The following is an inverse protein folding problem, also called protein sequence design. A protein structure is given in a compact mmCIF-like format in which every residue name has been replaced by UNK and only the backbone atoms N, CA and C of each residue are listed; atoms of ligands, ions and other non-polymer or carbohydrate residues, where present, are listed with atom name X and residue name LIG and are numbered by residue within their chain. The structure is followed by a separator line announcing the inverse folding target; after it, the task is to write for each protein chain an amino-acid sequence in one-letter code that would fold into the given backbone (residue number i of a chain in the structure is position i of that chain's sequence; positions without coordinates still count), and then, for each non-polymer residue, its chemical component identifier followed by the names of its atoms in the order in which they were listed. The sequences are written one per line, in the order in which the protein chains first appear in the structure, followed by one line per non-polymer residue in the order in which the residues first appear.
data_IF_976292634704
#
_entry.id   IF_976292634704
#
_cell.length_a   1.000
_cell.length_b   1.000
_cell.length_c   1.000
_cell.angle_alpha   90.00
_cell.angle_beta   90.00
_cell.angle_gamma   90.00
#
_symmetry.space_group_name_H-M   'P 1'
#
loop_
_entity.id
_entity.type
_entity.pdbx_description
1 polymer ?
#
# COMPACT_ATOMS: atom_id res chain seq x y z
N UNK A 1 14.29 0.55 -3.36
CA UNK A 1 13.90 -0.32 -3.50
C UNK A 1 14.21 -1.51 -2.70
N UNK A 2 15.74 -1.84 -3.42
CA UNK A 2 16.87 -3.42 -2.40
C UNK A 2 16.88 -3.04 -1.34
N UNK A 3 17.23 -1.74 -0.29
CA UNK A 3 17.24 -1.86 0.71
C UNK A 3 16.16 -2.02 1.57
N UNK A 4 14.33 -2.02 0.50
CA UNK A 4 13.27 -2.14 1.73
C UNK A 4 13.08 -3.76 1.22
N UNK A 5 14.04 -4.82 0.83
CA UNK A 5 13.83 -6.17 0.66
C UNK A 5 12.37 -6.26 0.23
N UNK A 6 12.20 -5.16 -1.11
CA UNK A 6 10.82 -5.49 -1.83
C UNK A 6 10.25 -6.68 -2.38
N UNK A 7 12.03 -7.27 -3.24
CA UNK A 7 11.88 -8.41 -4.35
C UNK A 7 13.32 -9.04 -4.39
N UNK A 8 13.46 -9.61 -4.96
CA UNK A 8 14.42 -10.86 -5.33
C UNK A 8 14.72 -11.20 -6.46
N UNK A 9 15.53 -11.28 -7.36
CA UNK A 9 15.50 -11.95 -8.89
C UNK A 9 16.02 -13.27 -8.64
N UNK A 10 15.13 -14.03 -9.15
CA UNK A 10 15.01 -15.47 -8.73
C UNK A 10 15.19 -16.42 -10.74
N UNK A 11 15.10 -17.44 -11.17
CA UNK A 11 14.79 -18.29 -11.75
C UNK A 11 13.71 -18.39 -11.98
N UNK A 12 12.32 -18.38 -13.36
CA UNK A 12 11.42 -18.22 -13.04
C UNK A 12 10.60 -19.73 -12.65
N UNK A 13 9.63 -20.01 -12.12
CA UNK A 13 9.28 -21.36 -11.54
C UNK A 13 8.40 -21.88 -12.78
N UNK A 14 8.53 -23.23 -12.95
CA UNK A 14 8.09 -24.41 -14.09
C UNK A 14 6.42 -24.45 -14.25
N UNK A 15 5.87 -23.86 -12.72
CA UNK A 15 4.44 -24.01 -12.62
C UNK A 15 3.62 -23.04 -11.57
N UNK A 16 4.10 -21.66 -11.66
CA UNK A 16 3.55 -20.73 -11.50
C UNK A 16 3.25 -19.98 -12.52
N UNK A 17 2.56 -18.76 -12.38
CA UNK A 17 1.95 -17.67 -12.81
C UNK A 17 3.26 -17.04 -13.24
N UNK A 18 3.44 -16.01 -13.91
CA UNK A 18 4.40 -15.15 -14.02
C UNK A 18 3.35 -13.57 -14.64
N UNK A 19 3.42 -12.80 -13.77
CA UNK A 19 2.37 -11.43 -13.84
C UNK A 19 3.31 -10.87 -15.02
N UNK A 20 3.13 -9.89 -16.14
CA UNK A 20 3.79 -9.27 -16.33
C UNK A 20 3.64 -7.13 -16.28
N UNK A 21 4.67 -7.05 -16.36
CA UNK A 21 4.94 -5.95 -16.37
C UNK A 21 4.35 -4.80 -16.79
N UNK A 22 2.38 -4.53 -16.80
CA UNK A 22 2.22 -3.87 -17.55
C UNK A 22 2.15 -2.84 -16.90
N UNK A 23 2.06 -2.50 -15.78
CA UNK A 23 1.67 -1.45 -15.04
C UNK A 23 3.60 -0.77 -14.79
N UNK A 24 3.39 0.04 -15.68
CA UNK A 24 4.55 1.26 -15.52
C UNK A 24 4.50 1.79 -14.70
N UNK A 25 5.90 1.94 -13.28
CA UNK A 25 5.69 3.51 -13.03
C UNK A 25 5.50 4.47 -13.37
N UNK A 26 4.49 4.94 -12.87
CA UNK A 26 4.25 6.73 -13.30
C UNK A 26 4.58 6.80 -11.67
N UNK A 27 6.18 7.51 -11.67
CA UNK A 27 7.07 8.20 -11.12
C UNK A 27 5.90 9.18 -10.78
N UNK A 28 4.87 9.58 -9.68
CA UNK A 28 4.65 10.61 -9.21
C UNK A 28 5.21 11.50 -8.94
N UNK A 29 5.81 12.97 -9.18
CA UNK A 29 6.76 13.22 -8.78
C UNK A 29 5.89 14.34 -7.69
N UNK A 30 6.42 14.92 -6.94
CA UNK A 30 5.77 15.14 -5.61
C UNK A 30 4.73 16.39 -5.68
N UNK A 31 3.61 16.33 -6.10
CA UNK A 31 2.40 17.00 -5.90
C UNK A 31 2.43 17.53 -4.31
N UNK A 32 2.83 19.16 -4.67
CA UNK A 32 2.80 20.05 -3.39
C UNK A 32 1.11 19.20 -2.89
N UNK A 33 1.23 19.15 -1.70
CA UNK A 33 0.21 18.60 -1.33
C UNK A 33 -0.91 20.13 -0.92
N UNK A 34 -1.77 19.98 -1.66
CA UNK A 34 -3.05 20.81 -1.57
C UNK A 34 -3.69 20.97 -0.72
N UNK A 35 -3.61 21.25 0.61
CA UNK A 35 -4.45 21.37 1.80
C UNK A 35 -5.45 21.59 0.79
N UNK A 36 -6.61 21.21 0.35
CA UNK A 36 -7.77 21.40 0.20
C UNK A 36 -8.36 19.99 0.24
N UNK A 37 -9.04 20.05 1.76
CA UNK A 37 -10.31 18.38 1.56
C UNK A 37 -10.84 18.76 3.16
N UNK A 38 -10.48 20.18 3.91
CA UNK A 38 -10.78 20.34 5.38
C UNK A 38 -12.06 20.98 5.85
N UNK A 39 -13.25 21.12 4.12
CA UNK A 39 -14.51 22.26 4.59
C UNK A 39 -15.65 21.40 6.00
N UNK A 40 -15.42 20.11 5.91
CA UNK A 40 -16.85 19.59 6.28
C UNK A 40 -16.49 19.34 7.91
N UNK A 41 -15.49 18.71 8.16
CA UNK A 41 -15.01 18.78 9.39
C UNK A 41 -14.85 19.81 10.42
N UNK A 42 -14.43 21.29 9.55
CA UNK A 42 -14.41 22.49 9.98
C UNK A 42 -14.96 23.11 10.74
N UNK A 43 -16.38 23.05 9.83
CA UNK A 43 -18.07 23.17 10.20
C UNK A 43 -18.32 22.96 11.78
N UNK A 44 -18.20 21.98 11.88
CA UNK A 44 -18.51 21.22 13.11
C UNK A 44 -17.84 21.00 13.89
N UNK A 45 -16.44 22.34 14.39
CA UNK A 45 -15.97 22.79 15.39
C UNK A 45 -14.93 21.66 15.93
N UNK A 46 -14.90 20.43 15.19
CA UNK A 46 -13.92 19.25 15.60
C UNK A 46 -12.29 19.69 15.01
N UNK A 47 -11.70 19.36 16.03
CA UNK A 47 -9.67 19.37 15.42
C UNK A 47 -9.56 18.28 14.68
N UNK A 48 -9.23 18.10 13.79
CA UNK A 48 -8.67 17.30 13.09
C UNK A 48 -7.58 17.39 12.21
N UNK A 49 -6.92 16.33 12.02
CA UNK A 49 -5.62 16.26 11.19
C UNK A 49 -5.79 14.98 10.03
N UNK A 50 -5.20 15.33 8.94
CA UNK A 50 -4.96 14.33 8.09
C UNK A 50 -3.72 13.62 7.96
N UNK A 51 -3.03 12.59 7.81
CA UNK A 51 -1.95 12.01 7.31
C UNK A 51 -2.23 11.47 5.94
N UNK A 52 -1.23 11.15 5.04
CA UNK A 52 -0.61 10.72 4.56
C UNK A 52 0.03 9.55 3.85
N UNK A 53 -0.30 8.43 3.97
CA UNK A 53 0.63 7.59 3.96
C UNK A 53 1.71 6.89 3.14
N UNK A 54 2.89 7.79 2.41
CA UNK A 54 3.41 6.96 1.29
C UNK A 54 3.96 6.00 0.88
N UNK A 55 3.50 5.92 0.17
CA UNK A 55 4.08 4.00 -0.68
C UNK A 55 3.45 3.24 0.24
N UNK A 56 1.81 3.24 0.61
CA UNK A 56 0.95 2.49 2.04
C UNK A 56 1.26 0.87 1.21
N UNK A 57 0.85 0.57 0.24
CA UNK A 57 1.03 -1.12 -0.39
C UNK A 57 2.72 -2.02 -0.03
N UNK A 58 3.56 -0.80 0.11
CA UNK A 58 4.73 -1.59 0.11
C UNK A 58 5.04 -1.74 1.64
N UNK A 59 3.71 -1.45 2.38
CA UNK A 59 3.99 -1.87 3.99
C UNK A 59 3.30 -3.66 4.13
N UNK A 60 2.16 -3.38 3.03
CA UNK A 60 1.57 -5.10 3.04
C UNK A 60 2.16 -6.17 2.81
N UNK A 61 2.41 -7.01 3.75
CA UNK A 61 3.28 -8.24 3.38
C UNK A 61 2.30 -9.21 2.35
N UNK A 62 2.77 -10.03 1.59
CA UNK A 62 2.68 -11.03 0.48
C UNK A 62 2.23 -12.53 1.11
N UNK A 63 1.23 -13.14 1.49
CA UNK A 63 1.13 -14.69 2.13
C UNK A 63 1.34 -15.50 0.92
N UNK A 64 1.87 -15.03 -0.63
CA UNK A 64 1.75 -16.24 -1.41
C UNK A 64 2.43 -15.51 -2.75
N UNK A 65 3.72 -16.62 -2.68
CA UNK A 65 4.19 -16.18 -3.89
C UNK A 65 4.15 -15.14 -5.42
N UNK A 66 4.05 -14.39 -5.32
CA UNK A 66 4.07 -13.21 -6.72
C UNK A 66 5.26 -12.93 -7.49
N UNK A 67 5.30 -13.34 -8.67
CA UNK A 67 6.48 -13.33 -9.75
C UNK A 67 6.15 -12.31 -10.42
N UNK A 68 6.70 -11.63 -11.44
CA UNK A 68 6.82 -10.66 -12.08
C UNK A 68 7.71 -10.57 -12.78
N UNK A 69 7.49 -10.43 -13.99
CA UNK A 69 8.60 -10.33 -15.42
C UNK A 69 9.35 -9.03 -15.19
N UNK A 70 10.52 -8.63 -15.84
CA UNK A 70 11.50 -7.57 -15.41
C UNK A 70 10.90 -6.63 -16.13
N UNK A 71 10.16 -5.42 -15.70
CA UNK A 71 9.52 -4.06 -17.11
C UNK A 71 10.67 -3.91 -17.83
N UNK A 72 10.24 -3.37 -18.80
CA UNK A 72 11.35 -2.95 -19.98
C UNK A 72 11.76 -1.45 -19.38
N UNK A 73 13.05 -1.58 -19.68
CA UNK A 73 14.14 -0.64 -19.16
C UNK A 73 14.76 -0.84 -17.92
N UNK A 74 14.39 -1.80 -17.10
CA UNK A 74 14.86 -2.11 -15.60
C UNK A 74 15.28 -4.04 -15.55
N UNK A 75 16.05 -4.35 -17.13
CA UNK A 75 15.89 -5.64 -17.52
C UNK A 75 17.26 -5.54 -16.88
N UNK A 76 18.05 -6.20 -16.14
CA UNK A 76 19.23 -6.36 -15.39
C UNK A 76 19.98 -7.67 -16.18
N UNK A 77 21.17 -6.83 -16.69
CA UNK A 77 22.27 -7.55 -17.97
C UNK A 77 22.52 -8.87 -17.72
N UNK A 78 22.58 -9.89 -18.63
CA UNK A 78 22.74 -11.06 -17.98
C UNK A 78 22.09 -11.88 -17.40
N UNK A 79 21.13 -11.78 -16.97
CA UNK A 79 19.65 -12.09 -16.58
C UNK A 79 18.43 -11.52 -17.06
N UNK A 80 18.09 -11.43 -18.26
CA UNK A 80 17.13 -11.52 -18.74
C UNK A 80 16.23 -12.42 -18.59
N UNK A 81 16.52 -13.77 -18.88
CA UNK A 81 15.18 -14.59 -18.52
C UNK A 81 15.04 -14.88 -17.02
N UNK A 82 15.52 -13.96 -15.88
CA UNK A 82 15.01 -14.02 -14.68
C UNK A 82 13.65 -13.49 -14.44
N UNK A 83 13.16 -13.45 -13.19
CA UNK A 83 11.79 -12.87 -12.64
C UNK A 83 12.24 -12.69 -11.27
N UNK A 84 11.48 -10.95 -11.13
CA UNK A 84 11.52 -10.45 -9.56
C UNK A 84 10.11 -11.58 -8.75
N UNK A 85 10.65 -12.32 -7.55
CA UNK A 85 10.34 -12.51 -6.59
C UNK A 85 9.83 -11.58 -5.79
N UNK A 86 8.15 -11.04 -5.68
CA UNK A 86 7.51 -10.55 -4.76
C UNK A 86 7.53 -10.65 -3.45
N UNK A 87 8.27 -10.07 -2.30
CA UNK A 87 7.97 -10.05 -0.68
C UNK A 87 7.01 -9.35 -0.40
N UNK A 88 7.06 -8.01 -0.88
CA UNK A 88 5.91 -7.04 -0.87
C UNK A 88 5.11 -6.90 -1.69
N UNK A 89 3.59 -5.98 -0.89
CA UNK A 89 2.96 -5.51 -2.22
C UNK A 89 3.21 -4.53 -2.79
N UNK A 90 2.18 -4.48 -4.28
CA UNK A 90 3.23 -3.48 -4.95
C UNK A 90 1.98 -2.86 -5.88
N UNK A 91 1.64 -1.46 -5.94
CA UNK A 91 0.29 -0.72 -7.17
C UNK A 91 -0.08 -1.73 -8.04
N UNK A 92 -1.41 -1.83 -8.23
CA UNK A 92 -1.37 -3.23 -9.41
C UNK A 92 -1.18 -4.39 -9.53
N UNK A 93 -1.02 -4.97 -8.13
CA UNK A 93 -1.56 -5.75 -7.82
C UNK A 93 -3.03 -6.44 -6.75
N UNK A 94 -4.00 -6.98 -7.34
CA UNK A 94 -5.07 -7.34 -7.15
C UNK A 94 -5.35 -7.13 -5.55
N UNK A 95 -4.42 -7.82 -5.14
CA UNK A 95 -4.47 -7.99 -3.36
C UNK A 95 -4.14 -7.11 -2.45
N UNK A 96 -3.19 -5.76 -3.35
CA UNK A 96 -2.50 -5.14 -2.56
C UNK A 96 -3.11 -4.01 -1.54
N UNK A 97 -4.32 -3.63 -1.64
CA UNK A 97 -5.55 -3.15 -1.21
C UNK A 97 -5.68 -4.01 -0.56
N UNK A 98 -6.10 -5.02 -0.17
CA UNK A 98 -6.49 -5.97 1.07
C UNK A 98 -5.40 -5.91 2.01
N UNK A 99 -4.19 -6.47 1.41
CA UNK A 99 -2.80 -6.57 2.58
C UNK A 99 -2.32 -5.46 2.52
N UNK A 100 -2.81 -3.85 2.47
CA UNK A 100 -2.30 -2.80 3.54
C UNK A 100 -3.54 -2.68 4.42
N UNK A 101 -5.22 -2.62 3.68
CA UNK A 101 -5.73 -2.83 4.80
C UNK A 101 -5.51 -3.72 5.93
N UNK A 102 -5.04 -4.82 5.90
CA UNK A 102 -4.74 -6.27 6.85
C UNK A 102 -4.11 -5.37 8.18
N UNK A 103 -2.85 -5.18 7.12
CA UNK A 103 -1.68 -4.35 8.07
C UNK A 103 -2.07 -3.10 8.66
N UNK A 104 -2.76 -1.94 8.27
CA UNK A 104 -3.33 -0.81 9.49
C UNK A 104 -4.11 -1.07 9.97
N UNK A 105 -5.30 -2.44 9.85
CA UNK A 105 -6.04 -2.98 10.69
C UNK A 105 -5.27 -3.31 12.26
N UNK A 106 -3.93 -4.50 12.02
CA UNK A 106 -3.75 -4.77 13.12
C UNK A 106 -2.74 -3.49 13.84
N UNK A 107 -2.42 -2.31 13.58
CA UNK A 107 -1.55 -1.28 13.75
C UNK A 107 -2.81 -0.32 14.73
N UNK A 108 -3.60 -0.23 14.14
CA UNK A 108 -4.59 0.45 14.87
C UNK A 108 -5.29 -0.52 16.15
N UNK A 109 -5.48 -1.79 15.90
CA UNK A 109 -5.75 -2.43 16.79
C UNK A 109 -4.79 -2.27 18.00
N UNK A 110 -3.19 -2.70 17.76
CA UNK A 110 -2.21 -3.02 18.93
C UNK A 110 -2.70 -1.09 19.41
N UNK A 111 -2.51 0.41 18.80
CA UNK A 111 -2.98 1.75 19.19
C UNK A 111 -4.11 1.55 19.84
N UNK A 112 -4.93 0.55 20.19
CA UNK A 112 -6.68 0.34 20.69
C UNK A 112 -7.47 1.16 20.09
N UNK A 113 -7.12 1.92 19.06
CA UNK A 113 -8.76 1.77 18.08
C UNK A 113 -9.43 0.64 17.23
N UNK A 114 -10.81 0.45 18.12
CA UNK A 114 -11.68 -1.01 17.41
C UNK A 114 -11.95 -0.25 16.38
N UNK A 115 -12.47 -1.34 15.40
CA UNK A 115 -12.68 -1.40 13.91
C UNK A 115 -14.65 -0.71 14.41
N UNK A 116 -15.53 -0.16 13.85
CA UNK A 116 -16.55 -0.12 14.15
C UNK A 116 -17.05 -1.04 13.28
N UNK A 117 -18.08 -1.82 13.50
CA UNK A 117 -19.47 -2.82 13.09
C UNK A 117 -19.66 -2.80 11.63
N UNK A 118 -20.05 -1.42 11.90
CA UNK A 118 -20.93 -1.36 10.50
C UNK A 118 -19.88 -0.41 9.23
N UNK A 119 -18.66 -0.58 9.74
CA UNK A 119 -17.55 0.32 8.34
C UNK A 119 -16.40 0.21 8.83
N UNK A 120 -15.88 -0.21 7.35
CA UNK A 120 -14.52 -0.91 7.24
C UNK A 120 -13.38 -0.19 7.51
N UNK A 121 -13.74 1.53 7.33
CA UNK A 121 -13.61 2.32 7.52
C UNK A 121 -12.90 3.69 8.42
N UNK A 122 -13.91 2.81 9.61
CA UNK A 122 -13.85 3.91 10.59
C UNK A 122 -13.07 3.52 12.11
N UNK A 123 -12.70 3.42 12.73
CA UNK A 123 -12.03 3.51 13.99
C UNK A 123 -12.26 4.19 14.95
N UNK A 124 -11.93 3.48 16.36
CA UNK A 124 -12.70 4.87 16.96
C UNK A 124 -11.57 4.16 18.46
N UNK A 125 -10.95 5.39 19.53
CA UNK A 125 -10.72 4.87 20.57
C UNK A 125 -10.84 6.40 21.56
N UNK A 126 -11.83 5.55 22.25
CA UNK A 126 -12.36 7.14 23.25
C UNK A 126 -12.97 8.30 22.58
N UNK A 127 -12.27 9.34 22.34
CA UNK A 127 -12.65 10.76 21.76
C UNK A 127 -12.34 10.58 20.15
N UNK A 128 -11.32 10.02 19.95
CA UNK A 128 -10.60 10.20 18.86
C UNK A 128 -11.58 9.15 17.97
N UNK A 129 -11.72 9.56 16.46
CA UNK A 129 -12.30 9.02 15.47
C UNK A 129 -11.04 8.62 14.45
N UNK A 130 -10.62 7.93 13.70
CA UNK A 130 -9.89 7.80 12.35
C UNK A 130 -10.95 7.13 11.55
N UNK A 131 -10.52 7.87 10.66
CA UNK A 131 -11.46 7.74 9.06
C UNK A 131 -10.29 7.33 7.91
N UNK A 132 -10.62 6.07 7.37
CA UNK A 132 -9.30 5.93 6.18
C UNK A 132 -9.82 5.48 5.30
N UNK A 133 -9.39 6.06 4.11
CA UNK A 133 -9.43 6.02 2.64
C UNK A 133 -8.16 6.12 1.98
N UNK A 134 -7.66 4.25 1.92
CA UNK A 134 -6.62 3.54 1.18
C UNK A 134 -5.43 4.40 1.74
N UNK A 135 -4.55 5.53 1.22
CA UNK A 135 -3.51 5.71 1.90
C UNK A 135 -3.65 6.93 2.45
N UNK A 136 -4.96 7.65 2.63
CA UNK A 136 -5.08 8.80 3.48
C UNK A 136 -6.32 8.47 4.64
N UNK A 137 -5.65 9.13 6.03
CA UNK A 137 -5.88 8.88 7.26
C UNK A 137 -6.96 10.23 7.47
N UNK A 138 -7.85 10.22 8.27
CA UNK A 138 -8.22 11.67 8.92
C UNK A 138 -8.49 11.38 10.32
N UNK A 139 -7.80 12.14 11.22
CA UNK A 139 -8.36 11.73 12.86
C UNK A 139 -8.58 13.16 13.24
#
# INVERSE_FOLDING_TARGET
MKTRKVWELVDPPANKTIIGSKWVYNIKHDEKINQRNTKLVSLLGWNHVQLYVKSAYLYGKLEENVYLKQPPGFIVKDTESKVYLLHKALYGLHQSGRRWNCELDHILKDLKFDKLLWSNSLYKNKDVISVIYVDDIIV
#
